data_IF_803052766722
#
_entry.id   IF_803052766722
#
_cell.length_a   1.000
_cell.length_b   1.000
_cell.length_c   1.000
_cell.angle_alpha   90.00
_cell.angle_beta   90.00
_cell.angle_gamma   90.00
#
_symmetry.space_group_name_H-M   'P 1'
#
loop_
_entity.id
_entity.type
_entity.pdbx_description
1 polymer ?
#
# COMPACT_ATOMS: atom_id res chain seq x y z
N UNK A 1 2.16 9.26 14.91
CA UNK A 1 2.12 9.89 13.66
C UNK A 1 2.43 9.42 12.85
N UNK A 2 1.99 9.68 11.60
CA UNK A 2 2.57 9.05 10.31
C UNK A 2 2.52 10.63 9.55
N UNK A 3 1.55 11.54 9.51
CA UNK A 3 1.74 12.37 9.07
C UNK A 3 0.89 13.53 9.84
N UNK A 4 2.10 15.00 9.16
CA UNK A 4 1.46 16.34 9.68
C UNK A 4 0.62 16.82 8.33
N UNK A 5 -0.38 17.68 8.42
CA UNK A 5 -1.01 18.17 7.73
C UNK A 5 -1.00 19.62 8.08
N UNK A 6 0.41 20.76 6.90
CA UNK A 6 0.55 21.86 7.23
C UNK A 6 -0.52 22.64 6.47
N UNK A 7 -1.41 22.59 6.21
CA UNK A 7 -2.28 22.54 4.98
C UNK A 7 -1.93 24.15 4.03
N UNK A 8 -1.13 23.45 3.40
CA UNK A 8 -0.48 24.55 2.81
C UNK A 8 0.65 25.08 3.13
N UNK A 9 1.08 25.54 4.07
CA UNK A 9 2.10 26.06 4.87
C UNK A 9 3.03 26.42 3.80
N UNK A 10 3.27 27.91 3.77
CA UNK A 10 4.65 28.08 2.91
C UNK A 10 5.99 27.51 3.43
N UNK A 11 6.04 27.61 5.00
CA UNK A 11 7.09 27.06 5.61
C UNK A 11 7.43 25.82 6.24
N UNK A 12 6.79 24.97 6.06
CA UNK A 12 6.69 23.93 6.52
C UNK A 12 6.06 22.82 5.45
N UNK A 13 6.53 21.76 5.47
CA UNK A 13 6.10 20.20 4.96
C UNK A 13 6.17 19.05 5.82
N UNK A 14 5.49 18.15 5.23
CA UNK A 14 5.58 16.88 5.74
C UNK A 14 5.29 15.93 4.64
N UNK A 15 7.29 15.23 4.58
CA UNK A 15 6.83 14.37 3.11
C UNK A 15 7.49 12.95 4.16
N UNK A 16 6.90 11.85 3.76
CA UNK A 16 7.15 10.22 4.17
C UNK A 16 7.30 10.59 5.79
N UNK A 17 6.55 10.97 6.70
CA UNK A 17 6.46 11.06 7.95
C UNK A 17 8.04 11.75 8.32
N UNK A 18 8.41 12.41 7.84
CA UNK A 18 9.53 13.68 8.10
C UNK A 18 8.92 15.07 7.62
N UNK A 19 9.05 15.84 8.83
CA UNK A 19 8.72 17.24 8.84
C UNK A 19 10.29 18.15 8.22
N UNK A 20 9.72 19.07 7.42
CA UNK A 20 11.07 20.01 6.71
C UNK A 20 10.57 20.93 6.71
N UNK A 21 11.16 22.14 7.40
CA UNK A 21 11.42 23.80 6.97
C UNK A 21 11.38 23.93 5.09
N UNK A 22 10.63 24.95 4.90
CA UNK A 22 10.24 25.51 3.56
C UNK A 22 11.23 27.14 3.08
N UNK A 23 11.52 26.68 2.37
CA UNK A 23 12.62 28.35 1.71
C UNK A 23 12.48 28.39 -0.32
N UNK A 24 11.65 29.21 -0.15
CA UNK A 24 10.94 29.38 -1.73
C UNK A 24 10.03 28.08 -2.12
N UNK A 25 9.81 27.28 -1.16
CA UNK A 25 8.67 26.28 -2.10
C UNK A 25 9.56 24.88 -1.86
N UNK A 26 11.06 25.11 -1.23
CA UNK A 26 11.63 23.49 -1.56
C UNK A 26 11.86 23.61 0.04
N UNK A 27 12.37 22.24 0.32
CA UNK A 27 12.41 21.79 1.66
C UNK A 27 13.92 22.10 2.14
N UNK A 28 14.29 22.79 2.93
CA UNK A 28 15.35 23.43 3.40
C UNK A 28 16.21 22.36 4.66
N UNK A 29 15.39 22.37 5.44
CA UNK A 29 15.72 21.58 6.72
C UNK A 29 15.09 20.73 7.45
N UNK A 30 15.35 19.39 8.01
CA UNK A 30 14.76 18.30 8.69
C UNK A 30 14.89 19.34 10.17
N UNK A 31 12.97 19.52 10.30
CA UNK A 31 12.96 19.51 11.81
C UNK A 31 12.75 18.50 12.64
N UNK A 32 11.94 17.67 12.36
CA UNK A 32 11.74 16.16 12.93
C UNK A 32 11.24 15.05 12.07
N UNK A 33 11.60 13.98 12.63
CA UNK A 33 10.83 12.63 11.97
C UNK A 33 10.17 11.92 12.90
N UNK A 34 9.11 11.45 12.42
CA UNK A 34 7.78 10.98 12.64
C UNK A 34 7.92 9.61 13.49
N UNK A 35 7.48 8.98 14.40
CA UNK A 35 7.98 7.66 14.80
C UNK A 35 7.01 6.95 14.25
N UNK A 36 5.89 7.16 13.75
CA UNK A 36 4.79 6.30 13.01
C UNK A 36 5.05 5.49 11.47
N UNK A 37 6.29 6.04 11.15
CA UNK A 37 6.98 5.51 10.08
C UNK A 37 6.96 3.79 9.91
N UNK A 38 6.69 3.09 8.83
CA UNK A 38 7.47 1.83 8.88
C UNK A 38 8.31 1.46 8.94
N UNK A 39 9.25 2.11 7.65
CA UNK A 39 10.51 2.53 7.66
C UNK A 39 11.50 3.51 8.56
N UNK A 40 12.46 2.72 9.52
CA UNK A 40 13.04 3.60 10.05
C UNK A 40 14.65 4.10 9.13
N UNK A 41 14.31 3.90 7.70
CA UNK A 41 15.17 4.21 6.72
C UNK A 41 15.11 5.47 6.08
N UNK A 42 15.96 6.66 5.91
CA UNK A 42 15.81 7.70 5.37
C UNK A 42 16.81 7.62 4.33
N UNK A 43 16.27 7.56 2.98
CA UNK A 43 16.94 7.92 1.65
C UNK A 43 17.59 8.94 1.21
N UNK A 44 18.70 8.87 0.46
CA UNK A 44 19.29 9.99 -0.15
C UNK A 44 18.54 10.78 -1.10
N UNK A 45 17.31 10.42 -1.83
CA UNK A 45 16.12 10.93 -2.40
C UNK A 45 15.13 12.35 -1.47
N UNK A 46 15.40 11.50 0.07
CA UNK A 46 14.67 11.75 0.62
C UNK A 46 15.12 13.42 1.39
N UNK A 47 16.49 13.63 1.47
CA UNK A 47 16.78 14.82 1.54
C UNK A 47 18.12 15.01 0.73
N UNK A 48 17.39 15.09 -0.54
CA UNK A 48 17.94 15.94 -1.91
C UNK A 48 17.84 17.11 -1.26
N UNK A 49 19.16 18.37 -1.44
CA UNK A 49 19.07 19.40 -1.35
C UNK A 49 18.55 20.20 0.09
N UNK A 50 18.64 19.20 0.98
CA UNK A 50 18.40 19.69 2.32
C UNK A 50 19.64 20.52 2.85
N UNK A 51 19.14 21.39 3.62
CA UNK A 51 21.01 22.19 4.06
C UNK A 51 20.73 22.11 5.57
N UNK A 52 20.04 21.62 5.82
CA UNK A 52 20.30 21.93 7.78
C UNK A 52 19.51 20.28 8.51
N UNK A 53 19.51 20.38 10.03
CA UNK A 53 19.06 19.36 10.43
C UNK A 53 18.69 20.50 12.01
N UNK A 54 17.17 19.95 12.33
CA UNK A 54 16.98 20.71 13.87
C UNK A 54 17.93 20.02 14.86
N UNK A 55 17.77 20.98 16.07
CA UNK A 55 18.43 20.05 17.45
C UNK A 55 17.30 19.18 17.13
N UNK A 56 17.92 18.00 17.99
CA UNK A 56 17.15 16.94 18.55
C UNK A 56 15.92 16.43 17.34
N UNK A 57 16.42 16.30 16.07
CA UNK A 57 15.29 16.09 14.45
C UNK A 57 14.85 14.42 15.20
N UNK A 58 15.52 13.81 15.19
CA UNK A 58 15.51 12.46 14.93
C UNK A 58 15.74 11.67 16.21
N UNK A 59 15.21 12.73 17.77
CA UNK A 59 16.02 12.13 19.11
C UNK A 59 15.12 10.97 19.39
N UNK A 60 15.09 10.47 19.94
CA UNK A 60 13.80 9.21 20.48
C UNK A 60 13.23 8.34 19.50
N UNK A 61 13.31 8.59 18.05
CA UNK A 61 13.09 7.83 17.21
C UNK A 61 13.29 6.34 17.00
N UNK A 62 12.69 5.42 16.19
CA UNK A 62 12.85 4.24 15.33
C UNK A 62 14.07 4.65 14.33
N UNK A 63 14.41 5.67 13.85
CA UNK A 63 15.29 5.49 12.77
C UNK A 63 16.16 4.44 12.64
N UNK A 64 16.54 3.89 11.77
CA UNK A 64 17.67 2.78 11.87
C UNK A 64 18.76 2.95 10.39
N UNK A 65 18.49 4.01 9.81
CA UNK A 65 19.51 4.32 8.95
C UNK A 65 19.32 5.60 8.27
N UNK A 66 19.96 6.53 8.09
CA UNK A 66 20.42 8.08 7.45
C UNK A 66 21.04 8.36 6.08
N UNK A 67 20.98 8.51 5.23
CA UNK A 67 21.73 9.03 4.46
C UNK A 67 21.86 9.99 3.62
N UNK A 68 22.61 10.84 4.11
CA UNK A 68 22.85 12.40 3.94
C UNK A 68 23.79 13.07 2.73
N UNK A 69 24.16 11.66 1.98
CA UNK A 69 25.34 12.16 1.18
C UNK A 69 24.72 13.21 -0.47
N UNK A 70 23.31 13.27 -0.28
CA UNK A 70 22.89 13.94 -1.36
C UNK A 70 22.51 15.53 -0.89
N UNK A 71 22.47 15.74 0.17
CA UNK A 71 22.26 17.16 1.34
C UNK A 71 23.27 18.17 1.66
N UNK A 72 22.96 18.95 1.81
CA UNK A 72 24.34 20.10 1.53
C UNK A 72 24.22 20.67 3.47
N UNK A 73 23.28 19.35 4.36
CA UNK A 73 23.99 19.33 5.90
C UNK A 73 25.63 20.01 5.88
N UNK A 74 25.87 20.87 6.58
CA UNK A 74 26.92 21.48 6.87
C UNK A 74 27.20 21.03 8.42
N UNK A 75 26.37 20.42 9.64
CA UNK A 75 26.62 20.34 10.86
C UNK A 75 25.63 19.20 11.31
N UNK A 76 26.01 18.19 11.81
CA UNK A 76 25.33 17.68 12.97
C UNK A 76 24.96 18.10 14.05
N UNK A 77 23.48 18.55 14.57
CA UNK A 77 23.47 19.69 15.99
C UNK A 77 23.34 18.85 16.69
N UNK A 78 23.15 19.67 18.28
CA UNK A 78 22.79 18.62 19.71
C UNK A 78 21.93 17.77 19.66
N UNK A 79 22.16 16.96 20.46
CA UNK A 79 20.88 15.51 20.63
C UNK A 79 20.43 15.27 19.00
N UNK A 80 21.08 15.28 17.71
CA UNK A 80 20.04 15.42 16.43
C UNK A 80 19.83 14.08 16.43
N UNK A 81 20.78 13.03 16.89
CA UNK A 81 20.18 11.07 17.19
C UNK A 81 20.30 10.49 18.39
N UNK A 82 20.04 11.64 19.50
CA UNK A 82 20.20 10.80 21.05
C UNK A 82 19.37 9.90 20.91
N UNK A 83 19.06 9.25 22.17
CA UNK A 83 18.08 8.06 21.93
C UNK A 83 17.18 7.46 21.18
N UNK A 84 18.45 7.24 19.95
CA UNK A 84 18.12 6.31 19.28
C UNK A 84 18.34 4.69 19.12
N UNK A 85 17.53 3.71 19.76
CA UNK A 85 18.07 2.28 19.79
C UNK A 85 17.77 1.75 18.40
N UNK A 86 17.18 2.01 17.19
CA UNK A 86 17.56 1.49 16.13
C UNK A 86 18.74 1.92 15.07
N UNK A 87 19.51 3.00 15.51
CA UNK A 87 19.99 3.64 14.63
C UNK A 87 21.28 2.52 14.29
N UNK A 88 21.57 2.29 12.65
CA UNK A 88 22.54 1.46 12.80
C UNK A 88 23.65 2.25 11.76
N UNK A 89 23.47 3.00 10.67
CA UNK A 89 24.45 3.68 10.20
C UNK A 89 23.53 4.93 9.59
N UNK A 90 24.95 5.86 9.63
CA UNK A 90 24.78 7.41 9.48
C UNK A 90 25.88 7.45 8.28
N UNK A 91 25.34 8.24 7.06
CA UNK A 91 26.50 8.80 5.95
C UNK A 91 26.46 10.15 5.73
N UNK A 92 27.37 10.90 6.37
CA UNK A 92 27.11 12.27 6.07
C UNK A 92 27.51 12.97 4.74
N UNK A 93 27.46 13.98 4.50
CA UNK A 93 27.81 14.48 2.99
C UNK A 93 29.19 14.88 3.22
N UNK A 94 29.76 15.37 2.20
CA UNK A 94 31.33 16.12 1.76
C UNK A 94 30.98 17.19 2.33
N UNK A 95 29.77 18.38 2.62
CA UNK A 95 29.59 19.44 2.94
C UNK A 95 29.99 19.56 4.74
N UNK A 96 29.44 18.27 5.14
CA UNK A 96 29.38 18.46 6.50
C UNK A 96 30.57 18.90 7.16
N UNK A 97 31.00 19.78 8.39
CA UNK A 97 31.90 20.20 9.13
C UNK A 97 32.11 20.43 9.91
N UNK A 98 31.33 19.88 10.93
CA UNK A 98 30.99 19.61 12.11
C UNK A 98 29.74 18.63 13.14
N UNK A 99 30.25 17.90 14.08
CA UNK A 99 29.24 17.47 14.62
C UNK A 99 29.40 17.47 16.09
N UNK A 100 28.23 18.07 16.73
CA UNK A 100 28.40 18.33 17.71
C UNK A 100 27.59 17.43 18.93
N UNK A 101 27.86 18.18 20.35
CA UNK A 101 27.80 17.73 21.37
C UNK A 101 26.69 16.74 21.48
N UNK A 102 26.37 15.38 22.22
CA UNK A 102 24.97 14.73 22.39
C UNK A 102 24.84 14.85 21.36
N UNK A 103 25.14 14.60 20.07
CA UNK A 103 24.47 13.95 18.71
C UNK A 103 23.98 12.56 18.76
N UNK A 104 25.11 11.89 19.07
CA UNK A 104 24.71 10.66 19.07
C UNK A 104 24.48 9.62 20.77
N UNK A 105 24.36 10.51 21.34
CA UNK A 105 24.28 10.12 22.55
C UNK A 105 23.02 9.07 23.31
N UNK A 106 23.71 8.05 23.62
CA UNK A 106 22.34 6.72 23.99
C UNK A 106 21.89 6.08 22.74
N UNK A 107 22.88 5.98 21.72
CA UNK A 107 22.02 5.62 20.16
C UNK A 107 22.81 4.57 20.18
N UNK A 108 22.37 3.71 19.32
CA UNK A 108 22.97 2.06 18.73
C UNK A 108 23.56 2.39 16.94
N UNK A 109 24.63 3.79 17.09
CA UNK A 109 24.88 3.33 15.89
C UNK A 109 26.17 2.51 15.96
N UNK A 110 26.15 2.04 14.79
CA UNK A 110 27.24 1.07 14.57
C UNK A 110 28.42 1.18 13.36
N UNK A 111 28.04 2.22 12.51
CA UNK A 111 28.90 2.48 11.49
C UNK A 111 28.04 4.11 11.02
N UNK A 112 29.44 4.56 10.72
CA UNK A 112 29.36 6.06 10.34
C UNK A 112 30.74 6.66 9.23
N UNK A 113 29.97 6.83 7.68
CA UNK A 113 30.88 7.11 6.81
C UNK A 113 31.11 9.06 7.15
N UNK A 114 32.24 9.49 7.54
CA UNK A 114 32.97 10.74 7.92
C UNK A 114 33.62 11.07 6.73
N UNK A 115 33.11 12.03 6.01
CA UNK A 115 34.10 12.94 5.08
C UNK A 115 35.06 13.54 5.71
N UNK A 116 36.35 13.47 4.79
CA UNK A 116 36.97 14.67 5.40
C UNK A 116 37.05 16.10 5.97
N UNK A 117 35.68 16.26 5.05
CA UNK A 117 35.40 17.51 5.40
C UNK A 117 35.52 18.02 6.75
N UNK A 118 34.97 17.31 7.53
CA UNK A 118 34.76 17.15 8.95
C UNK A 118 35.41 17.21 10.03
N UNK A 119 35.94 18.59 10.16
CA UNK A 119 36.51 19.11 10.99
C UNK A 119 36.72 19.57 12.25
N UNK A 120 35.68 19.13 12.97
CA UNK A 120 35.18 19.03 14.49
C UNK A 120 34.14 18.39 14.67
N UNK A 121 34.87 17.23 15.77
CA UNK A 121 33.67 16.59 16.45
C UNK A 121 34.12 16.40 17.98
N UNK A 122 33.10 16.97 18.31
CA UNK A 122 32.55 17.06 19.59
C UNK A 122 33.27 16.37 20.23
N UNK A 123 33.91 16.02 21.88
CA UNK A 123 34.26 14.96 22.81
C UNK A 123 32.79 14.00 22.98
N UNK A 124 32.31 14.74 22.99
CA UNK A 124 31.22 14.06 24.39
C UNK A 124 30.09 13.47 22.68
N UNK A 125 30.02 14.19 21.67
CA UNK A 125 29.27 13.40 20.62
C UNK A 125 28.61 12.26 20.42
N UNK A 126 29.23 10.72 21.23
CA UNK A 126 28.96 10.02 21.41
C UNK A 126 28.63 9.59 22.80
N UNK A 127 27.95 9.72 23.53
CA UNK A 127 27.69 10.18 25.17
C UNK A 127 26.92 8.58 25.58
N UNK A 128 26.57 8.61 26.66
CA UNK A 128 25.70 7.62 27.12
C UNK A 128 26.57 6.53 27.47
N UNK A 129 25.19 5.49 26.78
CA UNK A 129 25.08 3.87 26.30
C UNK A 129 25.65 3.85 25.01
N UNK A 130 26.07 4.72 24.38
CA UNK A 130 26.57 4.60 23.13
C UNK A 130 27.76 3.61 23.34
N UNK A 131 27.74 2.58 22.28
CA UNK A 131 29.12 1.19 22.73
C UNK A 131 30.30 1.88 21.38
N UNK A 132 31.08 2.93 21.96
CA UNK A 132 32.24 3.25 21.18
C UNK A 132 33.07 2.14 20.18
N UNK A 133 33.04 0.80 21.24
CA UNK A 133 33.86 -0.24 20.47
C UNK A 133 33.11 -0.98 19.31
N UNK A 134 32.36 -0.99 19.77
CA UNK A 134 31.26 -1.47 18.41
C UNK A 134 30.56 -0.54 17.04
N UNK A 135 31.41 0.61 17.37
CA UNK A 135 31.33 1.79 16.53
C UNK A 135 32.54 1.77 15.34
N UNK A 136 32.05 1.56 13.91
CA UNK A 136 32.95 2.17 13.10
C UNK A 136 32.95 3.28 12.55
N UNK A 137 33.77 3.46 11.90
CA UNK A 137 34.38 4.77 11.34
C UNK A 137 34.41 4.51 9.92
N UNK A 138 33.80 4.87 8.39
CA UNK A 138 34.43 5.06 6.92
C UNK A 138 35.05 6.01 7.11
N UNK A 139 36.32 6.74 7.13
CA UNK A 139 36.97 7.40 6.96
C UNK A 139 38.46 8.01 6.35
N UNK A 140 38.87 9.02 5.82
CA UNK A 140 40.02 8.67 5.48
C UNK A 140 41.72 8.74 6.69
N UNK A 141 42.52 8.01 6.67
CA UNK A 141 43.65 7.93 7.37
C UNK A 141 43.91 9.57 7.42
N UNK A 142 43.98 9.43 8.65
CA UNK A 142 44.96 10.96 9.21
C UNK A 142 43.69 12.20 9.26
N UNK A 143 42.98 12.12 8.96
CA UNK A 143 41.68 12.96 8.87
C UNK A 143 41.33 13.15 10.69
N UNK A 144 40.64 14.11 10.87
CA UNK A 144 40.07 15.00 11.99
C UNK A 144 39.03 13.51 12.57
N UNK A 145 38.44 12.94 11.68
CA UNK A 145 37.16 11.55 12.16
C UNK A 145 38.16 10.39 12.23
N UNK A 146 39.45 10.56 11.63
CA UNK A 146 40.25 8.94 12.08
C UNK A 146 41.11 9.31 13.26
N UNK A 147 41.67 10.68 13.74
CA UNK A 147 42.35 11.28 14.74
C UNK A 147 41.09 10.57 16.17
N UNK A 148 40.23 11.16 15.91
CA UNK A 148 39.05 11.08 16.60
C UNK A 148 38.58 9.55 17.41
N UNK A 149 38.30 9.21 16.14
CA UNK A 149 38.24 7.54 16.58
C UNK A 149 39.26 6.66 16.92
N UNK A 150 40.72 6.64 16.80
CA UNK A 150 41.46 6.17 17.35
C UNK A 150 41.68 7.04 18.56
N UNK A 151 41.53 8.27 19.39
CA UNK A 151 41.55 8.43 20.74
C UNK A 151 40.55 8.17 21.41
N UNK A 152 39.13 7.61 20.67
CA UNK A 152 38.01 6.97 21.29
C UNK A 152 37.50 5.91 21.21
N UNK A 153 38.69 5.18 20.92
CA UNK A 153 38.64 3.32 20.21
C UNK A 153 37.65 3.12 19.47
N UNK A 154 36.78 4.24 18.63
CA UNK A 154 36.44 3.52 17.40
C UNK A 154 37.29 3.27 16.58
N UNK A 155 36.78 1.95 15.97
CA UNK A 155 37.30 1.38 14.78
C UNK A 155 36.66 1.82 13.64
N UNK A 156 38.27 1.68 12.59
CA UNK A 156 38.31 3.33 11.47
C UNK A 156 38.26 2.12 10.45
N UNK A 157 37.62 2.18 9.00
CA UNK A 157 37.85 1.75 8.33
C UNK A 157 38.13 2.43 6.85
N UNK A 158 38.97 1.68 5.55
CA UNK A 158 39.42 2.59 4.78
C UNK A 158 38.38 2.09 3.36
N UNK A 159 37.43 1.26 3.53
CA UNK A 159 36.42 0.81 3.07
C UNK A 159 35.29 0.81 3.66
N UNK A 160 34.03 1.46 2.50
CA UNK A 160 32.76 2.12 2.52
C UNK A 160 31.54 0.34 3.72
N UNK A 161 30.97 0.38 4.02
CA UNK A 161 30.03 -0.55 3.99
C UNK A 161 29.48 -0.70 3.11
N UNK A 162 29.51 -2.20 2.11
CA UNK A 162 28.21 -2.39 1.30
C UNK A 162 26.97 -3.45 2.23
N UNK A 163 26.10 -2.44 2.50
CA UNK A 163 25.08 -2.55 2.67
C UNK A 163 24.27 -3.74 1.23
N UNK A 164 23.93 -4.74 2.02
CA UNK A 164 22.82 -5.60 0.90
C UNK A 164 21.31 -6.04 1.70
N UNK A 165 20.35 -6.15 1.27
CA UNK A 165 19.28 -6.12 1.01
C UNK A 165 18.83 -7.11 0.48
N UNK A 166 17.58 -7.92 1.03
CA UNK A 166 16.82 -8.82 -0.13
C UNK A 166 15.93 -8.34 -0.64
N UNK A 167 15.52 -8.78 -1.68
CA UNK A 167 14.61 -8.57 -2.46
C UNK A 167 13.82 -9.73 -3.12
N UNK A 168 12.83 -9.75 -2.61
CA UNK A 168 11.90 -11.05 -3.38
C UNK A 168 10.55 -10.78 -3.84
N UNK A 169 10.50 -11.47 -5.25
CA UNK A 169 9.59 -11.33 -6.24
C UNK A 169 8.40 -12.65 -6.22
N UNK A 170 7.32 -11.97 -6.01
CA UNK A 170 6.26 -12.71 -5.86
C UNK A 170 5.13 -12.52 -7.22
N UNK A 171 4.44 -13.53 -7.28
CA UNK A 171 3.46 -13.86 -8.38
C UNK A 171 2.12 -13.14 -7.64
N UNK A 172 1.03 -13.06 -8.84
CA UNK A 172 -0.46 -12.92 -8.01
C UNK A 172 -0.75 -13.42 -7.30
N UNK A 173 -0.52 -15.20 -6.83
CA UNK A 173 -1.24 -15.65 -6.40
C UNK A 173 -0.08 -16.02 -5.09
N UNK A 174 0.88 -15.67 -4.42
CA UNK A 174 1.84 -15.30 -3.60
C UNK A 174 2.63 -16.86 -3.67
N UNK A 175 3.12 -17.23 -5.19
CA UNK A 175 4.13 -18.10 -5.36
C UNK A 175 5.59 -16.87 -5.23
N UNK A 176 6.82 -17.72 -4.24
CA UNK A 176 8.11 -16.82 -4.71
C UNK A 176 8.63 -17.08 -6.18
N UNK A 177 9.02 -16.03 -7.38
CA UNK A 177 9.48 -15.72 -8.20
C UNK A 177 11.17 -15.87 -8.09
N UNK A 178 11.68 -14.87 -7.17
CA UNK A 178 13.13 -14.50 -6.98
C UNK A 178 13.37 -14.41 -5.79
N UNK A 179 14.69 -14.55 -5.28
CA UNK A 179 15.53 -13.71 -4.50
C UNK A 179 16.82 -13.03 -4.82
N UNK A 180 16.72 -12.15 -4.80
CA UNK A 180 18.22 -11.25 -5.41
C UNK A 180 18.62 -10.50 -3.78
N UNK A 181 19.99 -10.32 -3.90
CA UNK A 181 20.55 -9.82 -2.97
C UNK A 181 21.09 -8.39 -3.34
N UNK A 182 20.95 -7.33 -3.09
CA UNK A 182 20.83 -5.75 -3.84
C UNK A 182 21.29 -4.85 -3.15
N UNK A 183 22.78 -4.35 -3.38
CA UNK A 183 22.97 -3.24 -2.80
C UNK A 183 22.50 -2.43 -2.62
N UNK A 184 22.57 -1.55 -1.07
CA UNK A 184 21.88 0.03 -0.67
C UNK A 184 22.56 0.52 -1.52
N UNK A 185 21.09 1.47 -2.30
CA UNK A 185 20.79 2.39 -3.12
C UNK A 185 20.66 1.71 -4.66
N UNK A 186 21.11 -0.12 -4.67
CA UNK A 186 21.00 -0.56 -6.38
C UNK A 186 19.78 -0.92 -6.58
N UNK A 187 19.48 -1.24 -7.90
CA UNK A 187 17.99 -2.12 -8.56
C UNK A 187 17.94 -3.09 -8.35
N UNK A 188 17.24 -3.50 -7.81
CA UNK A 188 16.69 -5.27 -8.11
C UNK A 188 16.06 -5.33 -9.69
N UNK A 189 16.56 -6.25 -10.51
CA UNK A 189 15.70 -6.86 -11.92
C UNK A 189 14.29 -8.30 -11.79
N UNK A 190 13.25 -7.30 -11.77
CA UNK A 190 12.17 -8.39 -12.01
C UNK A 190 12.67 -9.33 -12.31
N UNK A 191 11.89 -10.84 -12.21
CA UNK A 191 12.17 -12.00 -12.89
C UNK A 191 11.13 -12.14 -14.54
N UNK A 192 10.83 -12.94 -15.23
CA UNK A 192 10.48 -13.41 -15.86
C UNK A 192 9.15 -14.22 -15.38
N UNK A 193 7.97 -13.52 -15.59
CA UNK A 193 6.84 -14.41 -15.05
C UNK A 193 6.02 -15.12 -16.38
N UNK A 194 5.51 -16.23 -15.84
CA UNK A 194 4.97 -17.36 -17.16
C UNK A 194 3.84 -16.50 -17.32
N UNK A 195 3.46 -15.38 -16.99
CA UNK A 195 1.88 -15.13 -17.72
C UNK A 195 0.83 -15.25 -16.53
N UNK A 196 -0.25 -14.81 -17.17
CA UNK A 196 -1.49 -15.28 -16.17
C UNK A 196 -2.62 -15.49 -17.28
N UNK A 197 -3.31 -16.51 -17.81
CA UNK A 197 -4.33 -16.60 -18.90
C UNK A 197 -5.16 -15.61 -18.81
N UNK A 198 -5.60 -14.63 -19.52
CA UNK A 198 -6.63 -13.41 -19.52
C UNK A 198 -6.56 -12.17 -18.68
N UNK A 199 -5.00 -12.06 -18.75
CA UNK A 199 -4.16 -10.46 -17.54
C UNK A 199 -2.94 -10.75 -18.53
N UNK A 200 -2.97 -9.34 -18.36
CA UNK A 200 -1.62 -9.20 -18.92
C UNK A 200 -0.51 -8.48 -17.89
N UNK A 201 0.60 -8.55 -17.53
CA UNK A 201 1.54 -8.03 -16.60
C UNK A 201 2.04 -6.87 -16.85
N UNK A 202 1.07 -5.70 -15.90
CA UNK A 202 1.36 -4.12 -16.32
C UNK A 202 2.39 -3.87 -14.89
N UNK A 203 2.99 -4.36 -14.21
CA UNK A 203 4.14 -4.26 -13.52
C UNK A 203 4.12 -4.56 -12.70
N UNK A 204 5.35 -4.11 -11.39
CA UNK A 204 5.59 -4.85 -10.13
C UNK A 204 5.43 -3.20 -9.09
N UNK A 205 4.61 -3.96 -7.40
CA UNK A 205 4.79 -3.19 -6.69
C UNK A 205 5.03 -3.84 -5.35
N UNK A 206 6.07 -2.99 -4.58
CA UNK A 206 6.57 -1.47 -4.87
C UNK A 206 7.40 -1.69 -5.67
N UNK A 207 8.14 -0.56 -5.66
CA UNK A 207 8.98 0.36 -6.93
C UNK A 207 10.29 -0.60 -6.47
N UNK A 208 11.11 -1.28 -7.11
CA UNK A 208 12.06 -2.00 -6.74
C UNK A 208 13.58 -1.58 -7.37
N UNK A 209 13.50 0.15 -7.68
CA UNK A 209 14.95 0.69 -7.59
C UNK A 209 14.86 1.46 -6.65
N UNK A 210 16.62 1.85 -6.77
CA UNK A 210 17.17 2.12 -5.20
C UNK A 210 16.96 1.66 -4.22
N UNK A 211 16.86 0.43 -4.08
CA UNK A 211 16.75 -0.27 -2.74
C UNK A 211 17.41 -0.08 -1.31
N UNK A 212 16.18 0.25 -0.30
CA UNK A 212 17.02 0.91 0.88
C UNK A 212 16.67 0.28 2.09
N UNK A 213 16.29 -0.99 1.97
CA UNK A 213 15.57 -1.88 2.89
C UNK A 213 15.33 -3.88 2.03
N UNK A 214 15.42 -4.71 3.26
CA UNK A 214 14.32 -5.74 2.28
C UNK A 214 13.13 -5.14 1.53
N UNK A 215 12.75 -6.21 0.47
CA UNK A 215 11.98 -5.90 -0.21
C UNK A 215 11.06 -6.85 -0.57
N UNK A 216 9.39 -6.52 -0.28
CA UNK A 216 8.72 -7.71 -0.85
C UNK A 216 7.84 -6.91 -2.39
N UNK A 217 8.16 -7.44 -3.15
CA UNK A 217 7.83 -7.05 -4.45
C UNK A 217 6.67 -8.02 -5.44
N UNK A 218 5.40 -7.42 -5.22
CA UNK A 218 4.64 -8.54 -6.14
C UNK A 218 4.34 -7.95 -7.41
N UNK A 219 4.29 -9.05 -8.79
CA UNK A 219 3.60 -8.86 -10.05
C UNK A 219 2.31 -8.08 -9.35
N UNK A 220 1.72 -7.04 -10.67
CA UNK A 220 0.60 -6.72 -11.16
C UNK A 220 -0.28 -6.57 -12.49
N UNK A 221 -1.14 -7.29 -12.52
CA UNK A 221 -1.72 -7.70 -13.77
C UNK A 221 -3.11 -6.95 -13.52
N UNK A 222 -3.00 -6.60 -15.03
CA UNK A 222 -4.42 -5.94 -15.50
C UNK A 222 -5.36 -6.94 -16.33
N UNK A 223 -6.98 -7.26 -16.47
CA UNK A 223 -7.66 -8.45 -17.41
C UNK A 223 -7.55 -7.82 -18.36
N UNK A 224 -6.84 -8.80 -19.72
CA UNK A 224 -6.94 -8.47 -20.93
C UNK A 224 -8.15 -8.13 -21.77
N UNK A 225 -9.70 -8.67 -20.59
CA UNK A 225 -10.45 -8.21 -20.76
C UNK A 225 -11.79 -7.72 -19.90
N UNK A 226 -12.01 -6.40 -19.09
CA UNK A 226 -12.25 -6.13 -18.05
C UNK A 226 -13.52 -6.63 -17.65
N UNK A 227 -14.38 -7.78 -18.40
CA UNK A 227 -15.84 -8.27 -18.64
C UNK A 227 -14.86 -9.88 -18.49
N UNK A 228 -13.67 -10.27 -18.57
CA UNK A 228 -13.51 -11.40 -18.78
C UNK A 228 -13.70 -12.20 -17.00
N UNK A 229 -13.48 -11.27 -16.25
CA UNK A 229 -14.30 -11.99 -14.31
C UNK A 229 -15.38 -12.33 -14.43
N UNK A 230 -16.24 -11.77 -15.44
CA UNK A 230 -17.38 -11.53 -15.02
C UNK A 230 -18.42 -12.34 -15.56
N UNK A 231 -19.84 -13.29 -15.24
CA UNK A 231 -20.13 -14.47 -15.40
C UNK A 231 -21.51 -13.67 -16.11
N UNK A 232 -21.70 -14.25 -17.30
CA UNK A 232 -23.22 -14.00 -18.24
C UNK A 232 -24.49 -14.73 -17.44
N UNK A 233 -25.66 -13.50 -17.24
CA UNK A 233 -26.56 -13.71 -17.11
C UNK A 233 -27.25 -13.60 -17.87
N UNK A 234 -28.07 -14.59 -18.36
CA UNK A 234 -29.72 -14.78 -19.19
C UNK A 234 -30.85 -14.60 -18.64
N UNK A 235 -31.99 -14.33 -18.58
CA UNK A 235 -32.70 -13.54 -18.40
C UNK A 235 -33.71 -14.42 -19.24
N UNK A 236 -34.81 -15.52 -19.43
CA UNK A 236 -35.47 -15.95 -20.62
C UNK A 236 -36.88 -16.12 -20.14
N UNK A 237 -37.77 -15.70 -21.09
CA UNK A 237 -39.49 -16.13 -20.46
C UNK A 237 -39.69 -17.46 -20.85
N UNK A 238 -41.42 -17.49 -20.64
CA UNK A 238 -41.68 -18.72 -20.57
C UNK A 238 -41.31 -19.89 -21.73
N UNK A 239 -41.17 -19.31 -23.28
CA UNK A 239 -40.94 -19.48 -24.14
C UNK A 239 -39.93 -19.69 -24.72
N UNK A 240 -38.71 -19.55 -23.62
CA UNK A 240 -37.49 -19.54 -23.87
C UNK A 240 -36.91 -18.24 -24.92
N UNK A 241 -38.08 -17.57 -24.91
CA UNK A 241 -37.00 -16.07 -25.57
C UNK A 241 -36.53 -15.23 -24.73
N UNK A 242 -35.34 -14.39 -25.02
CA UNK A 242 -33.92 -13.88 -24.10
C UNK A 242 -34.84 -12.56 -24.09
N UNK A 243 -35.27 -12.04 -22.52
CA UNK A 243 -35.64 -11.06 -21.91
C UNK A 243 -34.42 -10.24 -21.90
N UNK A 244 -33.21 -10.20 -21.20
CA UNK A 244 -32.26 -9.62 -20.84
C UNK A 244 -31.10 -10.57 -20.86
N UNK A 245 -29.84 -9.90 -21.49
CA UNK A 245 -28.57 -10.73 -21.26
C UNK A 245 -27.18 -9.49 -19.90
N UNK A 246 -27.21 -10.01 -19.52
CA UNK A 246 -25.97 -8.74 -18.79
C UNK A 246 -24.79 -9.39 -17.99
N UNK A 247 -24.05 -8.72 -17.95
CA UNK A 247 -22.07 -9.26 -16.88
C UNK A 247 -22.36 -8.79 -15.79
N UNK A 248 -22.19 -9.94 -15.16
CA UNK A 248 -22.15 -9.70 -13.66
C UNK A 248 -21.20 -10.08 -12.52
N UNK A 249 -20.23 -9.46 -12.00
CA UNK A 249 -19.10 -9.81 -11.20
C UNK A 249 -19.61 -11.11 -10.27
N UNK A 250 -18.42 -11.87 -9.76
CA UNK A 250 -18.75 -12.74 -8.97
C UNK A 250 -19.46 -12.64 -7.12
N UNK A 251 -20.21 -12.76 -7.34
CA UNK A 251 -20.99 -12.55 -5.82
C UNK A 251 -21.93 -11.31 -5.76
N UNK A 252 -22.32 -11.24 -6.97
CA UNK A 252 -22.88 -9.82 -7.14
C UNK A 252 -24.52 -10.27 -7.57
N UNK A 253 -25.44 -9.40 -7.51
CA UNK A 253 -26.52 -9.78 -7.60
C UNK A 253 -27.13 -9.15 -9.11
N UNK A 254 -27.61 -10.25 -10.06
CA UNK A 254 -28.19 -9.71 -11.41
C UNK A 254 -29.35 -8.79 -11.40
N UNK A 255 -29.57 -7.65 -12.13
CA UNK A 255 -30.78 -6.66 -11.91
C UNK A 255 -31.47 -7.62 -13.25
N UNK A 256 -33.22 -7.99 -12.41
CA UNK A 256 -34.09 -9.03 -13.54
C UNK A 256 -34.47 -7.54 -14.42
N UNK A 257 -34.82 -7.65 -15.57
CA UNK A 257 -36.03 -7.08 -16.62
C UNK A 257 -37.33 -6.61 -16.11
N UNK A 258 -37.64 -5.61 -16.57
CA UNK A 258 -39.57 -5.51 -16.07
C UNK A 258 -40.10 -6.89 -16.22
N UNK A 259 -40.87 -7.09 -15.06
CA UNK A 259 -41.86 -8.24 -15.09
C UNK A 259 -42.39 -8.56 -16.14
N UNK A 260 -42.64 -9.74 -17.14
CA UNK A 260 -42.73 -10.39 -18.10
C UNK A 260 -44.51 -10.72 -17.94
N UNK A 261 -44.99 -9.86 -19.31
CA UNK A 261 -46.56 -10.50 -19.43
C UNK A 261 -47.05 -12.04 -19.63
N UNK A 262 -47.97 -12.36 -18.84
CA UNK A 262 -48.29 -13.73 -19.79
C UNK A 262 -49.55 -13.50 -20.10
N UNK A 263 -50.33 -13.73 -20.68
CA UNK A 263 -51.81 -13.98 -21.18
C UNK A 263 -52.68 -15.48 -20.40
N UNK A 264 -53.30 -15.17 -19.17
CA UNK A 264 -54.00 -15.94 -18.49
C UNK A 264 -52.89 -16.43 -17.09
N UNK A 265 -51.72 -15.90 -17.14
CA UNK A 265 -50.86 -16.25 -15.98
C UNK A 265 -50.19 -15.09 -15.16
N UNK A 266 -49.96 -15.37 -14.03
CA UNK A 266 -49.76 -14.37 -12.96
C UNK A 266 -48.00 -14.60 -13.06
N UNK A 267 -47.29 -13.75 -13.01
CA UNK A 267 -46.24 -13.63 -12.76
C UNK A 267 -45.27 -13.61 -11.43
N UNK A 268 -44.50 -14.30 -10.93
CA UNK A 268 -44.22 -15.07 -9.25
C UNK A 268 -43.00 -14.93 -9.23
N UNK A 269 -41.94 -14.70 -10.08
CA UNK A 269 -40.69 -14.09 -9.80
C UNK A 269 -39.73 -15.16 -10.58
N UNK A 270 -38.44 -14.94 -10.38
CA UNK A 270 -37.03 -15.28 -11.03
C UNK A 270 -36.68 -16.61 -9.89
N UNK A 271 -36.27 -17.65 -11.39
CA UNK A 271 -35.37 -18.93 -10.79
C UNK A 271 -34.55 -19.24 -11.84
N UNK A 272 -33.43 -19.53 -11.49
CA UNK A 272 -33.33 -19.69 -9.62
C UNK A 272 -32.96 -18.17 -9.18
N UNK A 273 -32.25 -18.29 -8.32
CA UNK A 273 -32.33 -16.79 -7.42
C UNK A 273 -31.39 -15.86 -8.45
N UNK A 274 -31.63 -14.80 -8.24
CA UNK A 274 -30.98 -13.14 -8.93
C UNK A 274 -29.52 -13.22 -8.23
N UNK A 275 -29.58 -13.70 -6.64
CA UNK A 275 -28.86 -12.94 -5.70
C UNK A 275 -27.33 -13.78 -5.99
N UNK A 276 -25.88 -13.05 -5.55
CA UNK A 276 -24.64 -13.65 -5.60
C UNK A 276 -24.52 -14.78 -6.77
N UNK A 277 -24.22 -14.60 -8.00
CA UNK A 277 -24.01 -14.94 -9.37
C UNK A 277 -22.50 -15.51 -9.10
N UNK A 278 -22.72 -16.95 -9.05
CA UNK A 278 -20.97 -17.10 -8.88
C UNK A 278 -20.88 -18.08 -10.27
N UNK A 279 -21.33 -18.15 -11.31
CA UNK A 279 -21.09 -18.90 -12.30
C UNK A 279 -22.04 -17.97 -13.50
N UNK A 280 -22.06 -18.58 -14.77
CA UNK A 280 -22.84 -18.14 -16.13
C UNK A 280 -24.04 -18.78 -15.67
N UNK A 281 -24.82 -17.91 -15.54
CA UNK A 281 -26.52 -18.19 -15.40
C UNK A 281 -27.65 -17.83 -16.02
N UNK A 282 -28.74 -19.11 -16.23
CA UNK A 282 -29.68 -18.70 -16.98
C UNK A 282 -31.12 -19.09 -15.84
N UNK A 283 -31.61 -17.50 -16.37
CA UNK A 283 -33.00 -17.33 -14.63
C UNK A 283 -33.70 -17.19 -15.62
N UNK A 284 -34.90 -18.21 -14.84
CA UNK A 284 -36.53 -18.31 -15.69
C UNK A 284 -37.38 -17.43 -15.05
N UNK A 285 -38.53 -17.02 -15.54
CA UNK A 285 -39.56 -16.24 -15.38
C UNK A 285 -40.33 -17.56 -14.59
N UNK A 286 -41.07 -17.29 -13.83
CA UNK A 286 -42.03 -18.29 -12.90
C UNK A 286 -43.17 -17.34 -13.21
N UNK A 287 -44.30 -18.24 -13.88
CA UNK A 287 -45.99 -18.02 -13.54
C UNK A 287 -46.85 -18.78 -13.12
N UNK A 288 -48.00 -18.44 -12.59
CA UNK A 288 -48.48 -18.95 -12.08
C UNK A 288 -50.01 -19.27 -12.56
N UNK A 289 -50.63 -19.96 -12.84
CA UNK A 289 -51.58 -19.96 -13.73
C UNK A 289 -52.47 -19.54 -13.08
N UNK A 290 -53.51 -18.07 -13.47
CA UNK A 290 -54.95 -17.43 -13.29
C UNK A 290 -56.19 -18.58 -13.43
N UNK A 291 -56.76 -18.57 -11.96
CA UNK A 291 -57.90 -19.61 -12.18
C UNK A 291 -58.77 -18.31 -12.41
N UNK A 292 -59.19 -18.71 -13.58
CA UNK A 292 -60.36 -17.95 -14.46
C UNK A 292 -61.59 -17.99 -13.78
N UNK A 293 -61.75 -17.34 -13.51
CA UNK A 293 -63.71 -16.79 -12.84
C UNK A 293 -64.59 -17.65 -13.94
N UNK A 294 -64.06 -17.28 -15.28
CA UNK A 294 -64.59 -18.16 -16.79
C UNK A 294 -65.10 -19.73 -16.47
N UNK A 295 -64.08 -20.40 -15.77
CA UNK A 295 -64.54 -22.05 -15.59
C UNK A 295 -64.99 -22.28 -14.43
N UNK A 296 -66.05 -21.10 -14.03
CA UNK A 296 -67.01 -21.46 -13.06
C UNK A 296 -68.64 -21.09 -13.66
N UNK A 297 -69.43 -22.16 -13.88
CA UNK A 297 -70.66 -22.93 -13.70
C UNK A 297 -71.12 -21.65 -12.89
N UNK A 298 -72.23 -21.07 -13.95
CA UNK A 298 -73.55 -20.25 -12.86
C UNK A 298 -74.84 -20.85 -12.43
N UNK A 299 -74.82 -21.73 -11.55
CA UNK A 299 -76.10 -22.36 -11.37
C UNK A 299 -77.18 -21.17 -10.34
N UNK A 300 -77.88 -21.21 -10.96
CA UNK A 300 -79.16 -20.37 -10.52
C UNK A 300 -80.33 -21.68 -10.10
N UNK A 301 -80.51 -21.44 -8.62
CA UNK A 301 -82.01 -21.97 -7.91
C UNK A 301 -83.18 -20.98 -8.22
N UNK A 302 -83.92 -20.87 -8.76
CA UNK A 302 -85.20 -20.61 -8.58
C UNK A 302 -86.32 -21.70 -8.16
N UNK A 303 -87.55 -20.75 -7.85
CA UNK A 303 -88.90 -21.22 -7.59
C UNK A 303 -89.38 -21.20 -8.47
N UNK A 304 -90.50 -21.68 -8.02
CA UNK A 304 -91.89 -22.21 -9.52
C UNK A 304 -92.29 -21.64 -9.95
N UNK A 305 -91.98 -19.99 -9.68
CA UNK A 305 -92.21 -18.81 -10.13
C UNK A 305 -91.77 -17.74 -11.18
N UNK A 306 -90.36 -18.47 -11.16
CA UNK A 306 -88.90 -18.04 -11.70
C UNK A 306 -88.68 -17.22 -10.84
N UNK A 307 -88.81 -16.85 -10.25
CA UNK A 307 -87.81 -16.05 -9.18
C UNK A 307 -86.39 -16.66 -8.85
N UNK A 308 -85.00 -15.87 -8.60
CA UNK A 308 -84.51 -16.04 -8.15
C UNK A 308 -84.02 -16.58 -6.60
N UNK A 309 -83.76 -17.66 -6.35
CA UNK A 309 -83.37 -17.92 -4.98
C UNK A 309 -82.40 -17.43 -4.36
N UNK A 310 -81.31 -18.17 -5.17
CA UNK A 310 -80.09 -18.27 -5.07
C UNK A 310 -78.98 -18.14 -6.25
N UNK A 311 -77.49 -17.65 -6.45
CA UNK A 311 -77.12 -18.00 -7.48
C UNK A 311 -75.73 -18.43 -6.81
N UNK A 312 -74.99 -19.31 -7.49
CA UNK A 312 -73.64 -19.93 -7.00
C UNK A 312 -72.79 -19.94 -8.31
N UNK A 313 -71.39 -19.82 -8.27
CA UNK A 313 -70.72 -20.18 -8.99
C UNK A 313 -70.06 -21.52 -8.56
N UNK A 314 -69.75 -22.22 -9.26
CA UNK A 314 -69.46 -23.68 -8.89
C UNK A 314 -68.02 -24.03 -10.44
N UNK A 315 -66.71 -24.74 -9.67
CA UNK A 315 -66.02 -25.22 -10.59
C UNK A 315 -66.62 -26.35 -11.55
N UNK A 316 -65.78 -26.08 -12.62
CA UNK A 316 -66.32 -27.68 -13.43
C UNK A 316 -65.47 -28.82 -12.59
N UNK A 317 -66.29 -29.89 -12.60
CA UNK A 317 -65.77 -31.03 -11.32
C UNK A 317 -64.44 -32.06 -12.16
#
# INVERSE_FOLDING_TARGET
LTTVDFQGSPYFTCDNSIIYSLENGKKKDIIEFLEGRASGVVAPTEVEGVTGIAEEAFAGTKVSSVDLRTSFVTDIPEGAFMDTPKLFAVYLPDTCKSISKDSFTNSSIAYMEVPESVSYLDNDAFGGTTDKSALQFYCVDGSNAYIYATKNGIMTTSKPLELFYTVTFWDWDSTLLDTQTVAAGGDAVPPEVKGREGYTLTGWVPDYHGVQADLQVTAQYEADDPDASKYTVTFLDWDDSVLKTMLVAPGKDAEPPIDPKREGYTFIGWRPAVTNIQANTTIYAQYEKNDSEDSKFTVRFIDYDDTVLYVQKVASG
#
